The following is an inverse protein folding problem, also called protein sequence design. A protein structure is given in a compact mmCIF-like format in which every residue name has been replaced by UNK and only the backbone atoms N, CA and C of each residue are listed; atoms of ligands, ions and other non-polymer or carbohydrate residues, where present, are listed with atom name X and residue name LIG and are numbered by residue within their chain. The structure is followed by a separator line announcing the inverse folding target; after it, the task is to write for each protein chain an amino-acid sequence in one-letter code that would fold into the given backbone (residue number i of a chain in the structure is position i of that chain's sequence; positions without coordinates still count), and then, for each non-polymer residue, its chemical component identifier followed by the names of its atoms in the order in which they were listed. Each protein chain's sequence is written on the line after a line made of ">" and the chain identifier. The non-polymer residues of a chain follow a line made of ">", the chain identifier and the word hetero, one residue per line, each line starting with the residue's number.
data_IF_303740794447
#
_entry.id   IF_303740794447
#
_cell.length_a   1.000
_cell.length_b   1.000
_cell.length_c   1.000
_cell.angle_alpha   90.00
_cell.angle_beta   90.00
_cell.angle_gamma   90.00
#
_symmetry.space_group_name_H-M   'P 1'
#
loop_
_entity.id
_entity.type
_entity.pdbx_description
1 polymer ?
#
# COMPACT_ATOMS: atom_id res chain seq x y z
N UNK A 1 71.41 8.81 -49.82
CA UNK A 1 71.97 7.91 -48.99
C UNK A 1 72.79 7.96 -47.57
N UNK A 2 72.00 6.55 -47.05
CA UNK A 2 72.20 6.86 -45.39
C UNK A 2 71.54 7.91 -44.30
N UNK A 3 70.91 7.52 -43.37
CA UNK A 3 70.54 6.09 -42.76
C UNK A 3 69.52 6.59 -41.88
N UNK A 4 68.67 6.20 -41.54
CA UNK A 4 67.60 5.94 -39.64
C UNK A 4 68.63 5.44 -38.54
N UNK A 5 68.09 6.16 -37.84
CA UNK A 5 68.70 6.14 -36.42
C UNK A 5 67.64 6.38 -36.06
N UNK A 6 67.01 4.82 -35.00
CA UNK A 6 65.75 4.97 -34.35
C UNK A 6 66.16 5.40 -32.67
N UNK A 7 65.11 5.89 -32.01
CA UNK A 7 65.35 6.11 -30.40
C UNK A 7 63.81 6.18 -29.78
N UNK A 8 63.32 4.75 -29.92
CA UNK A 8 62.12 4.33 -29.10
C UNK A 8 62.12 4.88 -27.56
N UNK A 9 60.90 5.67 -27.49
CA UNK A 9 60.85 6.18 -26.40
C UNK A 9 59.51 5.58 -25.79
N UNK A 10 59.68 4.48 -25.46
CA UNK A 10 58.33 3.41 -24.83
C UNK A 10 57.85 4.14 -23.43
N UNK A 11 57.12 4.77 -23.83
CA UNK A 11 55.81 5.35 -23.09
C UNK A 11 55.44 4.14 -22.23
N UNK A 12 55.40 3.56 -21.15
CA UNK A 12 54.57 2.95 -20.10
C UNK A 12 53.25 3.37 -20.22
N UNK A 13 51.85 2.97 -20.59
CA UNK A 13 51.20 3.35 -20.35
C UNK A 13 50.34 2.47 -19.39
N UNK A 14 50.45 3.04 -17.98
CA UNK A 14 49.72 1.98 -17.02
C UNK A 14 48.52 2.34 -17.24
N UNK A 15 47.68 1.56 -17.89
CA UNK A 15 46.10 1.33 -18.21
C UNK A 15 45.78 0.42 -17.02
N UNK A 16 45.68 0.91 -16.02
CA UNK A 16 44.74 0.51 -14.67
C UNK A 16 43.25 0.21 -15.22
N UNK A 17 43.16 -0.93 -15.60
CA UNK A 17 41.58 -1.56 -16.10
C UNK A 17 41.33 -2.25 -14.42
N UNK A 18 40.37 -0.84 -14.37
CA UNK A 18 39.26 -1.13 -13.38
C UNK A 18 38.46 -1.71 -14.03
N UNK A 19 38.15 -3.11 -13.73
CA UNK A 19 37.39 -3.69 -13.61
C UNK A 19 35.68 -3.22 -12.96
N UNK A 20 35.29 -2.41 -12.70
CA UNK A 20 34.16 -2.11 -12.37
C UNK A 20 33.38 -3.79 -12.01
N UNK A 21 33.02 -4.01 -10.82
CA UNK A 21 32.67 -4.85 -10.44
C UNK A 21 31.02 -4.56 -11.10
N UNK A 22 30.66 -5.08 -12.20
CA UNK A 22 29.25 -4.89 -12.63
C UNK A 22 28.04 -5.88 -11.47
N UNK A 23 28.05 -5.24 -10.46
CA UNK A 23 26.66 -5.50 -9.68
C UNK A 23 25.83 -6.45 -10.39
N UNK A 24 25.79 -7.57 -10.66
CA UNK A 24 24.35 -8.71 -10.58
C UNK A 24 24.63 -9.28 -9.87
N UNK A 25 23.65 -8.10 -8.90
CA UNK A 25 22.67 -8.43 -8.19
C UNK A 25 21.42 -9.18 -8.58
N UNK A 26 21.25 -10.37 -8.17
CA UNK A 26 20.25 -11.19 -8.07
C UNK A 26 19.05 -10.47 -8.39
N UNK A 27 18.53 -9.98 -8.97
CA UNK A 27 17.07 -9.41 -9.22
C UNK A 27 16.22 -10.75 -8.51
N UNK A 28 15.45 -10.01 -7.30
CA UNK A 28 14.72 -11.15 -6.39
C UNK A 28 13.52 -11.34 -7.71
N UNK A 29 13.15 -12.22 -8.31
CA UNK A 29 12.06 -12.70 -9.67
C UNK A 29 10.69 -12.32 -8.30
N UNK A 30 10.20 -11.33 -9.10
CA UNK A 30 8.69 -11.10 -8.28
C UNK A 30 8.16 -12.77 -8.24
N UNK A 31 7.59 -12.78 -7.04
CA UNK A 31 6.69 -13.51 -6.39
C UNK A 31 5.22 -14.14 -7.09
N UNK A 32 5.23 -15.18 -7.94
CA UNK A 32 3.83 -16.05 -8.73
C UNK A 32 2.43 -15.38 -8.17
N UNK A 33 2.41 -13.77 -7.78
CA UNK A 33 0.99 -13.50 -7.21
C UNK A 33 -0.23 -13.74 -8.20
N UNK A 34 -1.46 -14.16 -7.52
CA UNK A 34 -2.84 -14.45 -8.39
C UNK A 34 -3.80 -14.06 -7.59
N UNK A 35 -4.50 -13.64 -8.40
CA UNK A 35 -5.93 -12.70 -7.94
C UNK A 35 -6.78 -14.03 -8.25
N UNK A 36 -7.36 -14.87 -6.94
CA UNK A 36 -8.19 -15.67 -7.20
C UNK A 36 -9.84 -14.68 -7.15
N UNK A 37 -9.95 -13.84 -7.32
CA UNK A 37 -11.51 -13.38 -8.04
C UNK A 37 -11.23 -12.12 -8.11
N UNK A 38 -12.32 -11.82 -9.00
CA UNK A 38 -12.28 -10.39 -9.92
C UNK A 38 -12.03 -9.18 -9.08
N UNK A 39 -11.76 -7.78 -10.07
CA UNK A 39 -11.87 -6.80 -8.73
C UNK A 39 -13.16 -6.54 -7.85
N UNK A 40 -13.88 -6.55 -8.87
CA UNK A 40 -15.30 -6.44 -7.96
C UNK A 40 -15.83 -7.24 -7.12
N UNK A 41 -15.91 -8.51 -7.66
CA UNK A 41 -15.63 -9.39 -6.10
C UNK A 41 -14.62 -9.29 -5.22
N UNK A 42 -13.54 -8.89 -5.26
CA UNK A 42 -12.22 -8.15 -4.09
C UNK A 42 -12.91 -7.06 -3.45
N UNK A 43 -13.05 -5.89 -4.24
CA UNK A 43 -13.66 -4.98 -3.48
C UNK A 43 -14.60 -5.20 -2.46
N UNK A 44 -15.98 -6.03 -3.35
CA UNK A 44 -17.38 -6.34 -2.49
C UNK A 44 -16.82 -7.21 -1.14
N UNK A 45 -15.83 -8.43 -1.22
CA UNK A 45 -16.00 -9.08 0.17
C UNK A 45 -14.37 -9.21 0.63
N UNK A 46 -13.64 -8.24 0.23
CA UNK A 46 -12.31 -8.13 1.31
C UNK A 46 -12.05 -6.60 1.07
N UNK A 47 -12.01 -5.88 0.68
CA UNK A 47 -12.06 -4.35 1.26
C UNK A 47 -13.16 -3.79 1.81
N UNK A 48 -14.36 -3.90 1.25
CA UNK A 48 -15.75 -3.10 1.53
C UNK A 48 -15.65 -3.71 3.24
N UNK A 49 -15.72 -5.26 3.55
CA UNK A 49 -16.38 -5.40 4.83
C UNK A 49 -15.03 -5.08 5.53
N UNK A 50 -13.79 -4.92 5.31
CA UNK A 50 -12.28 -4.28 5.81
C UNK A 50 -12.87 -2.77 6.62
N UNK A 51 -13.43 -1.93 5.54
CA UNK A 51 -13.40 -0.54 5.34
C UNK A 51 -14.90 0.00 6.26
N UNK A 52 -15.66 -1.19 6.80
CA UNK A 52 -16.73 -1.38 7.33
C UNK A 52 -16.71 -1.05 8.66
N UNK A 53 -15.59 -2.01 9.09
CA UNK A 53 -15.52 -2.12 10.38
C UNK A 53 -14.74 -0.59 11.00
N UNK A 54 -13.96 0.42 10.31
CA UNK A 54 -13.69 1.67 10.32
C UNK A 54 -14.94 2.44 10.72
N UNK A 55 -15.37 2.67 9.31
CA UNK A 55 -16.68 3.76 9.46
C UNK A 55 -17.34 3.09 10.29
N UNK A 56 -18.17 1.87 11.32
CA UNK A 56 -18.82 1.72 12.12
C UNK A 56 -18.68 2.30 14.03
N UNK A 57 -17.34 2.70 13.39
CA UNK A 57 -17.09 3.47 14.98
C UNK A 57 -17.76 4.99 15.09
N UNK A 58 -17.92 5.47 13.81
CA UNK A 58 -18.86 6.48 14.23
C UNK A 58 -20.13 6.35 13.68
N UNK A 59 -20.81 5.12 13.49
CA UNK A 59 -22.12 5.27 13.48
C UNK A 59 -22.77 4.91 14.47
N UNK A 60 -23.96 5.31 14.34
CA UNK A 60 -25.25 5.79 15.39
C UNK A 60 -26.77 4.84 14.95
N UNK A 61 -27.50 3.82 15.80
CA UNK A 61 -28.45 2.80 14.59
C UNK A 61 -29.87 3.37 15.88
N UNK A 62 -30.94 4.01 15.38
CA UNK A 62 -31.88 4.17 16.37
C UNK A 62 -32.95 3.00 15.87
N UNK A 63 -33.47 2.26 16.76
CA UNK A 63 -34.19 0.97 16.85
C UNK A 63 -35.59 1.76 17.88
N UNK A 64 -36.69 0.94 18.42
CA UNK A 64 -37.36 0.93 18.98
C UNK A 64 -37.21 1.30 20.30
N UNK A 65 -35.99 1.05 20.97
CA UNK A 65 -35.42 1.53 22.21
C UNK A 65 -34.87 2.40 22.22
N UNK A 66 -34.66 3.23 21.01
CA UNK A 66 -34.03 4.40 21.44
C UNK A 66 -32.42 5.02 20.04
N UNK A 67 -31.72 5.49 20.95
CA UNK A 67 -30.75 5.86 19.67
C UNK A 67 -28.63 5.19 20.37
N UNK A 68 -28.57 4.45 19.50
CA UNK A 68 -27.25 3.12 20.14
C UNK A 68 -26.05 3.96 19.05
N UNK A 69 -24.90 4.42 19.92
CA UNK A 69 -23.47 4.67 19.69
C UNK A 69 -23.00 3.26 19.40
N UNK A 70 -22.46 2.82 18.23
CA UNK A 70 -21.70 1.81 18.00
C UNK A 70 -20.59 1.98 17.99
N UNK A 71 -19.92 3.10 18.83
CA UNK A 71 -18.46 3.08 18.84
C UNK A 71 -17.87 1.42 20.14
N UNK A 72 -16.72 1.59 19.72
CA UNK A 72 -15.91 0.31 20.71
C UNK A 72 -16.56 0.87 22.13
N UNK A 73 -16.96 -0.03 23.22
CA UNK A 73 -17.25 0.06 24.83
C UNK A 73 -16.12 -0.74 25.44
N UNK A 74 -15.47 -2.04 24.53
CA UNK A 74 -14.89 -2.93 25.08
C UNK A 74 -13.73 -3.37 24.82
N UNK A 75 -12.86 -4.39 25.26
CA UNK A 75 -11.65 -4.83 24.58
C UNK A 75 -11.98 -5.47 23.58
N UNK A 76 -13.24 -6.32 23.44
CA UNK A 76 -13.67 -7.15 22.65
C UNK A 76 -13.66 -6.63 21.11
N UNK A 77 -14.26 -5.00 21.41
CA UNK A 77 -14.70 -4.46 20.22
C UNK A 77 -13.64 -3.59 19.75
N UNK A 78 -12.78 -3.16 20.69
CA UNK A 78 -11.49 -2.70 20.41
C UNK A 78 -10.20 -3.57 19.45
N UNK A 79 -10.44 -4.91 19.96
CA UNK A 79 -10.11 -6.06 18.66
C UNK A 79 -10.26 -6.25 17.14
N UNK A 80 -12.06 -6.23 17.02
CA UNK A 80 -12.44 -5.99 16.31
C UNK A 80 -12.16 -5.11 15.02
N UNK A 81 -12.08 -3.35 15.66
CA UNK A 81 -11.91 -2.20 15.01
C UNK A 81 -10.24 -2.70 14.58
N UNK A 82 -9.05 -2.97 15.34
CA UNK A 82 -7.85 -3.89 15.24
C UNK A 82 -7.85 -4.57 14.15
N UNK A 83 -8.33 -5.53 14.35
CA UNK A 83 -8.07 -6.69 13.11
C UNK A 83 -8.72 -6.29 11.83
N UNK A 84 -9.73 -4.99 11.70
CA UNK A 84 -10.39 -4.93 10.70
C UNK A 84 -9.60 -3.61 10.11
N UNK A 85 -9.19 -2.83 10.71
CA UNK A 85 -7.89 -1.72 10.42
C UNK A 85 -6.97 -2.52 9.67
N UNK A 86 -6.14 -3.53 10.01
CA UNK A 86 -5.10 -4.26 9.72
C UNK A 86 -5.24 -5.42 8.41
N UNK A 87 -6.52 -5.30 8.83
CA UNK A 87 -7.08 -6.48 7.16
C UNK A 87 -7.55 -5.64 5.82
N UNK A 88 -7.34 -4.39 6.19
CA UNK A 88 -7.91 -3.42 5.35
C UNK A 88 -6.62 -2.57 4.83
N UNK A 89 -5.09 -2.46 5.85
CA UNK A 89 -4.15 -1.90 5.44
C UNK A 89 -3.70 -3.57 4.49
N UNK A 90 -3.60 -4.68 5.16
CA UNK A 90 -2.88 -5.33 4.22
C UNK A 90 -3.59 -6.16 2.86
N UNK A 91 -4.80 -5.65 3.04
CA UNK A 91 -5.73 -5.90 1.48
C UNK A 91 -5.03 -5.09 0.56
N UNK A 92 -4.51 -4.04 0.59
CA UNK A 92 -3.96 -2.57 -0.08
C UNK A 92 -2.59 -3.21 -0.93
N UNK A 93 -2.03 -4.35 -0.18
CA UNK A 93 -1.00 -5.30 -1.41
C UNK A 93 -1.29 -5.81 -2.26
N UNK A 94 -2.77 -6.11 -1.69
CA UNK A 94 -3.21 -7.61 -2.99
C UNK A 94 -3.82 -6.48 -4.26
N UNK A 95 -4.16 -4.86 -3.98
CA UNK A 95 -4.42 -3.91 -5.08
C UNK A 95 -3.51 -4.28 -6.24
N UNK A 96 -2.21 -3.74 -5.53
CA UNK A 96 -1.01 -3.37 -6.13
C UNK A 96 -0.03 -4.33 -6.91
N UNK A 97 -1.30 -5.82 -6.34
CA UNK A 97 0.15 -6.86 -7.57
C UNK A 97 -0.34 -6.40 -9.06
N UNK A 98 0.60 -7.16 -9.98
CA UNK A 98 0.98 -6.29 -11.41
C UNK A 98 -0.22 -7.12 -11.93
N UNK A 99 -1.22 -7.97 -12.05
CA UNK A 99 -2.33 -8.52 -12.69
C UNK A 99 -3.72 -7.19 -11.90
N UNK A 100 -3.40 -6.09 -11.09
CA UNK A 100 -4.72 -5.43 -10.73
C UNK A 100 -4.54 -4.53 -10.43
N UNK A 101 -3.05 -3.89 -10.80
CA UNK A 101 -2.42 -2.25 -10.63
C UNK A 101 -2.76 -1.84 -12.24
N UNK A 102 -3.02 -0.77 -12.23
CA UNK A 102 -3.45 0.04 -13.79
C UNK A 102 -2.44 0.57 -14.52
N UNK A 103 -2.14 1.70 -13.92
CA UNK A 103 -0.82 1.97 -14.09
C UNK A 103 -0.13 3.13 -12.76
N UNK A 104 0.78 4.28 -13.21
CA UNK A 104 1.80 4.49 -11.92
C UNK A 104 1.01 5.22 -10.86
N UNK A 105 -0.20 5.84 -11.55
CA UNK A 105 -1.26 6.59 -10.90
C UNK A 105 -1.98 5.57 -9.29
N UNK A 106 -2.39 4.74 -10.11
CA UNK A 106 -2.99 3.13 -9.36
C UNK A 106 -2.53 3.31 -7.69
N UNK A 107 -1.24 2.90 -7.78
CA UNK A 107 -0.64 3.08 -6.67
C UNK A 107 -0.42 3.75 -5.48
N UNK A 108 -0.55 5.23 -6.16
CA UNK A 108 -0.08 6.37 -5.07
C UNK A 108 -1.54 6.14 -5.03
N UNK A 109 -2.89 5.90 -5.41
CA UNK A 109 -4.09 6.18 -4.73
C UNK A 109 -3.85 4.87 -3.68
N UNK A 110 -3.84 3.74 -3.86
CA UNK A 110 -3.50 2.63 -3.39
C UNK A 110 -3.15 2.82 -1.78
N UNK A 111 -1.53 3.45 -1.91
CA UNK A 111 -0.80 3.81 -0.58
C UNK A 111 -1.81 4.81 -0.05
N UNK A 112 -2.30 5.74 -0.15
CA UNK A 112 -2.93 6.38 0.38
C UNK A 112 -4.26 5.87 1.76
N UNK A 113 -4.94 4.69 1.27
CA UNK A 113 -5.49 4.12 1.72
C UNK A 113 -5.01 3.39 2.65
N UNK A 114 -3.93 2.57 2.47
CA UNK A 114 -2.71 1.85 3.08
C UNK A 114 -2.29 2.44 4.11
N UNK A 115 -2.20 4.09 4.27
CA UNK A 115 -1.32 4.55 5.12
C UNK A 115 -2.57 5.47 6.24
N UNK A 116 -3.58 5.64 5.71
CA UNK A 116 -4.79 5.91 6.73
C UNK A 116 -5.57 4.48 7.66
N UNK A 117 -5.65 2.94 6.63
CA UNK A 117 -5.40 2.04 7.16
C UNK A 117 -4.66 1.57 8.44
N UNK A 118 -3.22 2.30 8.10
CA UNK A 118 -2.49 1.65 9.32
C UNK A 118 -2.26 2.85 10.38
N UNK A 119 -2.92 4.10 10.26
CA UNK A 119 -3.37 5.23 11.13
C UNK A 119 -4.34 4.43 11.93
N UNK A 120 -5.30 4.23 11.30
CA UNK A 120 -6.67 3.06 12.39
C UNK A 120 -5.97 2.26 13.30
N UNK A 121 -5.20 1.43 12.24
CA UNK A 121 -5.07 -0.15 12.77
C UNK A 121 -4.34 0.37 14.39
N UNK A 122 -3.21 1.15 14.33
CA UNK A 122 -2.58 2.10 15.36
C UNK A 122 -3.10 2.80 16.35
N UNK A 123 -4.15 3.76 15.53
CA UNK A 123 -4.83 3.96 16.71
C UNK A 123 -6.46 3.09 17.79
N UNK A 124 -6.62 1.89 17.24
CA UNK A 124 -7.38 1.22 17.55
C UNK A 124 -6.42 0.24 18.59
N UNK A 125 -5.52 -0.34 18.04
CA UNK A 125 -4.11 -0.54 19.33
C UNK A 125 -4.33 0.31 20.81
N UNK A 126 -4.40 1.52 20.34
CA UNK A 126 -4.27 2.40 21.37
C UNK A 126 -5.41 2.69 22.05
N UNK A 127 -6.38 2.55 21.67
CA UNK A 127 -7.81 2.70 22.24
C UNK A 127 -7.96 3.70 22.31
N UNK A 128 -7.55 4.61 20.94
CA UNK A 128 -7.80 6.09 20.10
C UNK A 128 -8.91 6.31 19.58
N UNK A 129 -9.91 6.44 20.20
CA UNK A 129 -11.64 6.28 19.24
C UNK A 129 -11.34 7.92 18.50
N UNK A 130 -10.87 8.76 18.83
CA UNK A 130 -10.66 10.14 17.82
C UNK A 130 -10.13 9.83 17.31
N UNK A 131 -8.51 9.36 16.71
CA UNK A 131 -8.04 9.18 15.93
C UNK A 131 -8.39 8.13 14.67
N UNK A 132 -9.56 6.90 15.47
CA UNK A 132 -10.07 6.11 14.31
C UNK A 132 -10.71 6.76 13.68
N UNK A 133 -11.88 7.47 14.19
CA UNK A 133 -12.68 8.53 13.85
C UNK A 133 -12.71 9.12 12.77
N UNK A 134 -11.47 9.78 12.96
CA UNK A 134 -10.70 11.12 11.60
C UNK A 134 -10.44 10.57 10.93
N UNK A 135 -10.19 8.77 10.81
CA UNK A 135 -9.95 7.67 9.11
C UNK A 135 -11.14 7.93 9.03
N UNK A 136 -11.95 6.92 9.72
CA UNK A 136 -13.28 6.82 9.07
C UNK A 136 -14.45 7.97 8.22
N UNK A 137 -14.06 9.25 8.74
CA UNK A 137 -14.72 10.47 8.08
C UNK A 137 -13.54 10.60 6.67
N UNK A 138 -12.51 9.82 6.43
CA UNK A 138 -11.90 10.67 5.53
C UNK A 138 -11.83 9.60 4.64
N UNK A 139 -12.00 8.40 4.39
CA UNK A 139 -11.93 7.08 4.01
C UNK A 139 -12.93 7.24 2.70
N UNK A 140 -14.22 7.55 3.23
CA UNK A 140 -15.38 7.87 1.87
C UNK A 140 -14.21 8.50 0.81
N UNK A 141 -13.56 9.95 1.10
CA UNK A 141 -12.98 10.56 -0.02
C UNK A 141 -12.12 10.22 -0.31
N UNK A 142 -11.10 9.45 0.10
CA UNK A 142 -10.06 8.67 -0.34
C UNK A 142 -10.47 7.54 -1.38
N UNK A 143 -11.19 6.59 -0.87
CA UNK A 143 -12.21 5.96 -1.50
C UNK A 143 -12.54 6.35 -3.21
N UNK A 144 -13.56 7.37 -3.06
CA UNK A 144 -14.07 8.03 -3.90
C UNK A 144 -13.04 8.92 -5.09
N UNK A 145 -11.82 9.29 -4.98
CA UNK A 145 -10.72 10.06 -5.24
C UNK A 145 -10.06 9.09 -6.63
N UNK A 146 -9.81 7.48 -5.74
CA UNK A 146 -9.52 6.53 -6.79
C UNK A 146 -10.58 6.27 -7.61
N UNK A 147 -11.55 5.79 -7.33
CA UNK A 147 -12.80 5.41 -7.82
C UNK A 147 -13.41 6.69 -8.98
N UNK A 148 -12.99 7.65 -9.27
CA UNK A 148 -13.46 8.90 -9.57
C UNK A 148 -12.52 9.21 -10.95
N UNK A 149 -11.15 8.92 -10.61
CA UNK A 149 -9.89 8.96 -11.52
C UNK A 149 -10.25 7.83 -12.80
N UNK A 150 -10.64 6.71 -11.93
CA UNK A 150 -11.09 5.61 -13.23
C UNK A 150 -12.39 5.15 -13.45
N UNK A 151 -13.51 6.08 -13.13
CA UNK A 151 -14.58 6.29 -13.79
C UNK A 151 -15.20 4.95 -13.21
N UNK A 152 -15.02 5.02 -12.13
CA UNK A 152 -15.81 3.67 -11.37
C UNK A 152 -16.68 4.25 -10.49
N UNK A 153 -17.49 5.39 -9.88
CA UNK A 153 -18.62 5.38 -9.31
C UNK A 153 -19.47 6.01 -10.50
#
# INVERSE_FOLDING_TARGET
>A
MIGIRSGTLIAAVITCLAASPSISEDAVAMPPFQPHVDMKTFMAHVLAPAAAVIWKVNATVIDENGEHDLSPKSDDDWEQVVSGAATLAEATNALMIPQRARDPDWNGYVKRLADAADKAYRAAEAHDLKSVSEVSDQLDGICAACHRHYGLE
#
